data_IF_542112168733
#
_entry.id   IF_542112168733
#
_cell.length_a   1.000
_cell.length_b   1.000
_cell.length_c   1.000
_cell.angle_alpha   90.00
_cell.angle_beta   90.00
_cell.angle_gamma   90.00
#
_symmetry.space_group_name_H-M   'P 1'
#
loop_
_entity.id
_entity.type
_entity.pdbx_description
1 polymer ?
#
# COMPACT_ATOMS: atom_id res chain seq x y z
N UNK A 1 -8.21 3.89 -11.95
CA UNK A 1 -6.89 3.83 -12.37
C UNK A 1 -5.99 2.30 -12.96
N UNK A 2 -7.07 1.87 -13.60
CA UNK A 2 -6.84 0.67 -14.17
C UNK A 2 -5.39 0.27 -14.36
N UNK A 3 -4.64 -0.58 -14.14
CA UNK A 3 -3.23 -0.89 -14.58
C UNK A 3 -1.80 0.38 -14.03
N UNK A 4 -2.12 1.29 -13.27
CA UNK A 4 -1.55 1.39 -12.85
C UNK A 4 -0.33 1.79 -11.49
N UNK A 5 0.64 2.38 -11.23
CA UNK A 5 1.43 2.40 -10.73
C UNK A 5 1.22 3.46 -9.30
N UNK A 6 0.91 3.26 -8.41
CA UNK A 6 0.88 4.48 -7.16
C UNK A 6 2.01 4.69 -6.39
N UNK A 7 2.41 5.91 -6.56
CA UNK A 7 3.63 6.37 -6.08
C UNK A 7 3.06 7.42 -4.66
N UNK A 8 2.92 6.84 -3.39
CA UNK A 8 2.68 7.33 -2.62
C UNK A 8 3.89 7.60 -1.57
N UNK A 9 4.14 8.92 -0.35
CA UNK A 9 4.97 9.49 0.36
C UNK A 9 5.47 8.41 1.53
N UNK A 10 4.13 7.72 2.25
CA UNK A 10 4.00 6.55 3.33
C UNK A 10 3.07 5.13 2.95
N UNK A 11 3.16 4.45 3.12
CA UNK A 11 2.60 2.88 3.17
C UNK A 11 1.31 3.25 3.31
N UNK A 12 0.20 2.73 2.62
CA UNK A 12 -1.36 2.73 2.69
C UNK A 12 -1.53 2.13 3.82
N UNK A 13 -2.49 2.99 4.81
CA UNK A 13 -3.57 1.83 5.58
C UNK A 13 -4.32 1.47 5.11
N UNK A 14 -5.11 0.56 5.70
CA UNK A 14 -6.19 -0.40 5.37
C UNK A 14 -7.09 0.20 4.56
N UNK A 15 -7.92 1.28 5.01
CA UNK A 15 -8.85 2.61 4.10
C UNK A 15 -8.19 2.59 2.82
N UNK A 16 -7.08 2.90 2.61
CA UNK A 16 -6.30 4.08 1.61
C UNK A 16 -5.73 2.21 0.12
N UNK A 17 -5.60 1.14 1.31
CA UNK A 17 -5.42 -0.20 0.91
C UNK A 17 -6.67 -0.81 0.11
N UNK A 18 -8.06 -0.79 0.44
CA UNK A 18 -9.34 -0.81 0.14
C UNK A 18 -9.66 -0.09 -1.61
N UNK A 19 -9.09 1.29 -1.41
CA UNK A 19 -9.70 2.41 -2.36
C UNK A 19 -8.21 1.77 -3.56
N UNK A 20 -7.54 1.88 -3.20
CA UNK A 20 -6.28 1.10 -4.28
C UNK A 20 -7.13 0.13 -5.30
N UNK A 21 -7.18 -1.02 -4.25
CA UNK A 21 -7.50 -2.09 -4.79
C UNK A 21 -8.73 -2.21 -5.91
N UNK A 22 -9.75 -1.43 -5.17
CA UNK A 22 -11.29 -1.00 -5.72
C UNK A 22 -11.05 -0.14 -7.04
N UNK A 23 -9.90 0.80 -7.40
CA UNK A 23 -9.47 1.20 -8.74
C UNK A 23 -8.85 0.73 -8.93
N UNK A 24 -8.54 -0.36 -9.04
CA UNK A 24 -7.83 -1.35 -10.00
C UNK A 24 -6.26 -1.07 -10.44
N UNK A 25 -5.60 -0.11 -9.38
CA UNK A 25 -4.08 -0.04 -9.20
C UNK A 25 -3.23 -1.27 -8.88
N UNK A 26 -2.43 -1.89 -9.97
CA UNK A 26 -1.37 -2.75 -9.99
C UNK A 26 -0.78 -3.07 -9.29
N UNK A 27 0.23 -1.80 -8.50
CA UNK A 27 1.27 -1.16 -7.79
C UNK A 27 1.19 -0.43 -7.19
N UNK A 28 1.93 -0.29 -6.20
CA UNK A 28 2.13 0.64 -4.70
C UNK A 28 3.21 1.20 -4.53
N UNK A 29 4.32 2.21 -4.68
CA UNK A 29 5.51 2.27 -4.15
C UNK A 29 5.49 3.49 -3.20
N UNK A 30 6.28 3.52 -2.13
CA UNK A 30 6.81 4.42 -1.02
C UNK A 30 7.97 4.05 -0.36
N UNK A 31 8.27 5.23 -0.17
CA UNK A 31 9.85 5.65 0.60
C UNK A 31 10.30 4.33 1.38
N UNK A 32 10.86 4.12 1.09
CA UNK A 32 12.37 2.51 2.11
C UNK A 32 12.48 3.16 3.60
N UNK A 33 12.52 5.16 3.42
CA UNK A 33 13.46 5.17 4.64
C UNK A 33 11.82 6.18 5.15
N UNK A 34 10.35 5.10 5.42
CA UNK A 34 9.73 6.23 6.36
C UNK A 34 10.10 5.46 7.42
N UNK A 35 10.24 6.92 8.28
CA UNK A 35 9.52 6.37 9.62
C UNK A 35 8.33 6.14 10.31
N UNK A 36 8.26 5.34 10.22
CA UNK A 36 6.74 4.96 10.68
C UNK A 36 6.81 4.54 12.19
N UNK A 37 5.57 5.53 12.96
CA UNK A 37 5.07 5.19 14.27
C UNK A 37 4.97 3.60 14.79
N UNK A 38 5.39 2.74 16.26
CA UNK A 38 5.06 1.70 16.10
C UNK A 38 3.71 1.26 16.23
N UNK A 39 3.26 2.04 16.64
CA UNK A 39 1.07 2.56 16.71
C UNK A 39 0.49 2.01 15.08
N UNK A 40 1.25 2.60 14.17
CA UNK A 40 0.64 1.86 12.87
C UNK A 40 1.44 1.19 12.35
N UNK A 41 2.42 0.10 13.29
CA UNK A 41 2.79 -0.95 12.13
C UNK A 41 1.92 -2.08 11.63
N UNK A 42 1.15 -2.42 12.60
CA UNK A 42 0.21 -3.59 12.08
C UNK A 42 -0.91 -3.18 11.11
N UNK A 43 -1.35 -1.90 11.42
CA UNK A 43 -2.31 -1.26 9.82
C UNK A 43 -1.43 -1.82 8.87
N UNK A 44 -0.32 -1.28 8.34
CA UNK A 44 0.26 -1.28 7.46
C UNK A 44 0.85 -2.84 6.89
N UNK A 45 0.81 -3.63 8.02
CA UNK A 45 1.02 -5.27 7.64
C UNK A 45 -0.21 -5.46 7.05
N UNK A 46 -1.76 -5.39 8.01
CA UNK A 46 -3.06 -5.85 7.43
C UNK A 46 -3.36 -5.00 6.06
N UNK A 47 -2.79 -3.87 6.19
CA UNK A 47 -3.28 -3.19 4.56
C UNK A 47 -2.12 -3.69 3.34
N UNK A 48 -0.76 -4.04 3.67
CA UNK A 48 -0.05 -4.99 2.88
C UNK A 48 -0.48 -6.15 2.35
N UNK A 49 -1.56 -6.96 3.13
CA UNK A 49 -1.73 -8.02 3.31
C UNK A 49 -2.88 -8.40 2.22
N UNK A 50 -3.83 -7.21 2.52
CA UNK A 50 -4.78 -6.80 1.70
C UNK A 50 -4.45 -6.49 0.30
N UNK A 51 -3.30 -5.85 -0.18
CA UNK A 51 -3.48 -5.66 -1.40
C UNK A 51 -2.43 -6.51 -2.19
N UNK A 52 -1.54 -7.91 -1.22
CA UNK A 52 -1.19 -8.88 -1.67
C UNK A 52 -2.29 -9.70 -2.34
N UNK A 53 -2.89 -10.26 -1.69
CA UNK A 53 -4.25 -10.97 -1.83
C UNK A 53 -5.33 -10.41 -3.06
N UNK A 54 -5.52 -9.76 -3.30
CA UNK A 54 -5.75 -8.47 -4.22
C UNK A 54 -4.88 -8.38 -5.59
N UNK A 55 -3.81 -9.23 -5.89
CA UNK A 55 -2.73 -9.44 -6.72
C UNK A 55 -2.25 -7.73 -7.28
N UNK A 56 -2.47 -6.93 -5.74
CA UNK A 56 -1.65 -5.77 -6.09
C UNK A 56 -0.35 -6.39 -5.50
N UNK A 57 0.86 -5.80 -6.75
CA UNK A 57 2.20 -5.78 -6.01
C UNK A 57 2.64 -4.18 -5.04
N UNK A 58 3.88 -4.56 -3.47
CA UNK A 58 3.97 -3.38 -3.42
C UNK A 58 5.30 -3.49 -3.13
N UNK A 59 6.04 -2.41 -3.12
CA UNK A 59 7.80 -2.33 -2.84
C UNK A 59 8.04 -0.85 -1.94
N UNK A 60 8.65 -0.50 -1.47
CA UNK A 60 9.61 0.14 -0.99
C UNK A 60 10.69 0.70 -2.11
N UNK A 61 11.03 2.24 -2.11
CA UNK A 61 11.92 2.28 -3.10
C UNK A 61 12.77 3.36 -2.50
#
# INVERSE_FOLDING_TARGET
LKGCTAYVTWPPCSRCARSLIQAGVDEVVYPAESEIPERWGDDFEIATSMMNEAGLAVRSA
#
